data_IF_969417632018
#
_entry.id   IF_969417632018
#
_cell.length_a   1.000
_cell.length_b   1.000
_cell.length_c   1.000
_cell.angle_alpha   90.00
_cell.angle_beta   90.00
_cell.angle_gamma   90.00
#
_symmetry.space_group_name_H-M   'P 1'
#
loop_
_entity.id
_entity.type
_entity.pdbx_description
1 polymer ?
#
# COMPACT_ATOMS: atom_id res chain seq x y z
N UNK A 1 -2.40 10.34 7.64
CA UNK A 1 -3.02 9.34 5.93
C UNK A 1 -2.05 9.17 5.66
N UNK A 2 -1.31 7.84 5.52
CA UNK A 2 -0.50 6.90 4.03
C UNK A 2 -1.69 6.57 3.12
N UNK A 3 -1.37 7.26 2.37
CA UNK A 3 -2.35 6.81 0.64
C UNK A 3 -1.55 5.81 0.13
N UNK A 4 -1.69 4.85 -0.27
CA UNK A 4 -1.01 3.76 -0.96
C UNK A 4 -1.50 3.83 -2.33
N UNK A 5 -2.33 4.33 -2.90
CA UNK A 5 -2.84 4.32 -4.38
C UNK A 5 -1.33 4.94 -5.31
N UNK A 6 -1.72 4.83 -6.70
CA UNK A 6 -1.04 5.43 -7.33
C UNK A 6 -1.18 6.76 -8.24
N UNK A 7 -0.59 7.37 -8.43
CA UNK A 7 -1.04 9.23 -8.28
C UNK A 7 -2.81 9.14 -9.53
N UNK A 8 -2.48 8.03 -10.45
CA UNK A 8 -3.14 7.77 -11.14
C UNK A 8 -4.90 7.33 -10.74
N UNK A 9 -4.70 6.41 -9.66
CA UNK A 9 -5.94 6.41 -9.19
C UNK A 9 -6.29 6.91 -7.68
N UNK A 10 -5.25 7.89 -7.22
CA UNK A 10 -6.08 9.19 -6.27
C UNK A 10 -6.78 10.25 -7.34
N UNK A 11 -6.29 10.42 -8.73
CA UNK A 11 -6.55 11.99 -9.76
C UNK A 11 -8.15 10.82 -9.90
N UNK A 12 -8.30 9.78 -10.18
CA UNK A 12 -9.91 9.00 -10.42
C UNK A 12 -10.66 8.83 -9.31
N UNK A 13 -10.12 8.70 -8.05
CA UNK A 13 -11.04 9.05 -7.08
C UNK A 13 -10.32 9.68 -5.90
N UNK A 14 -10.80 10.58 -5.66
CA UNK A 14 -10.09 12.02 -4.95
C UNK A 14 -10.81 11.47 -3.70
N UNK A 15 -9.69 11.26 -2.63
CA UNK A 15 -10.19 11.18 -0.61
C UNK A 15 -11.49 12.49 -0.23
N UNK A 16 -12.29 12.51 0.48
CA UNK A 16 -12.71 13.60 0.60
C UNK A 16 -12.36 13.70 2.28
N UNK A 17 -11.30 14.80 2.67
CA UNK A 17 -10.33 15.17 3.56
C UNK A 17 -10.90 15.64 4.73
N UNK A 18 -10.94 15.74 5.31
CA UNK A 18 -10.69 17.18 6.52
C UNK A 18 -9.59 18.34 6.16
N UNK A 19 -9.28 19.39 6.51
CA UNK A 19 -8.67 20.54 6.27
C UNK A 19 -7.32 20.44 7.18
N UNK A 20 -7.86 19.03 8.52
CA UNK A 20 -6.81 18.70 9.73
C UNK A 20 -5.49 17.76 9.14
N UNK A 21 -6.17 17.01 7.95
CA UNK A 21 -5.35 16.00 8.00
C UNK A 21 -4.35 15.86 7.63
N UNK A 22 -3.09 15.41 7.97
CA UNK A 22 -1.75 15.36 7.30
C UNK A 22 -2.00 14.19 6.22
N UNK A 23 -1.81 14.74 5.40
CA UNK A 23 -2.26 13.29 4.08
C UNK A 23 -0.55 13.28 3.69
N UNK A 24 -0.54 12.19 2.71
CA UNK A 24 0.51 11.72 2.29
C UNK A 24 -0.16 10.50 1.00
N UNK A 25 0.31 11.15 -0.21
CA UNK A 25 0.63 10.07 -1.47
C UNK A 25 2.01 9.29 -1.38
N UNK A 26 1.97 8.03 -0.97
CA UNK A 26 3.00 6.98 -0.76
C UNK A 26 3.10 5.73 -1.59
N UNK A 27 2.99 6.04 -3.31
CA UNK A 27 2.46 4.55 -3.95
C UNK A 27 3.04 3.66 -3.44
N UNK A 28 2.32 2.51 -3.26
CA UNK A 28 3.34 1.12 -3.07
C UNK A 28 3.22 0.22 -3.81
N UNK A 29 2.61 0.73 -5.47
CA UNK A 29 2.77 0.06 -6.42
C UNK A 29 4.43 -0.41 -6.43
N UNK A 30 5.19 -1.60 -7.26
CA UNK A 30 5.98 -2.11 -7.46
C UNK A 30 6.77 -0.73 -8.57
N UNK A 31 7.77 -0.48 -9.17
CA UNK A 31 8.16 0.14 -10.53
C UNK A 31 8.36 -0.60 -11.58
N UNK A 32 7.82 -1.77 -11.38
CA UNK A 32 7.87 -2.73 -12.73
C UNK A 32 7.03 -2.62 -13.36
N UNK A 33 6.75 -2.61 -14.54
CA UNK A 33 5.22 -2.71 -15.27
C UNK A 33 4.82 -3.80 -15.33
N UNK A 34 5.36 -5.16 -15.32
CA UNK A 34 4.72 -6.45 -14.76
C UNK A 34 3.97 -6.56 -13.92
N UNK A 35 4.58 -6.24 -12.81
CA UNK A 35 3.76 -6.50 -11.44
C UNK A 35 2.78 -5.11 -10.53
N UNK A 36 1.97 -4.92 -11.07
CA UNK A 36 1.22 -3.76 -10.56
C UNK A 36 -0.65 -4.69 -10.15
N UNK A 37 -0.83 -4.06 -8.75
CA UNK A 37 -2.13 -4.43 -8.18
C UNK A 37 -3.38 -4.47 -8.80
N UNK A 38 -3.27 -3.27 -9.53
CA UNK A 38 -3.74 -2.69 -10.87
C UNK A 38 -4.06 -3.73 -11.60
N UNK A 39 -5.11 -4.61 -12.31
CA UNK A 39 -5.20 -5.57 -13.01
C UNK A 39 -6.14 -4.74 -13.36
N UNK A 40 -6.27 -3.89 -14.75
CA UNK A 40 -6.28 -2.81 -15.62
C UNK A 40 -7.57 -3.37 -16.56
N UNK A 41 -7.37 -4.98 -16.94
CA UNK A 41 -8.16 -4.79 -18.02
C UNK A 41 -8.09 -6.86 -17.56
N UNK A 42 -9.39 -7.19 -16.95
CA UNK A 42 -9.65 -8.70 -17.01
C UNK A 42 -10.98 -8.87 -17.86
N UNK A 43 -10.45 -8.75 -19.09
CA UNK A 43 -11.45 -9.58 -20.14
C UNK A 43 -11.29 -11.20 -20.15
N UNK A 44 -12.09 -11.58 -20.55
CA UNK A 44 -12.46 -13.28 -20.30
C UNK A 44 -10.73 -14.48 -21.14
N UNK A 45 -10.21 -13.21 -21.92
CA UNK A 45 -9.07 -13.94 -22.46
C UNK A 45 -7.85 -13.66 -21.70
N UNK A 46 -7.98 -12.74 -21.49
CA UNK A 46 -6.61 -11.97 -20.01
C UNK A 46 -7.03 -13.10 -19.02
N UNK A 47 -8.37 -13.24 -18.23
CA UNK A 47 -8.96 -14.11 -17.28
C UNK A 47 -8.14 -15.35 -17.74
N UNK A 48 -7.97 -16.04 -18.56
CA UNK A 48 -7.80 -17.32 -19.04
C UNK A 48 -6.54 -17.66 -19.17
N UNK A 49 -5.71 -16.33 -19.36
CA UNK A 49 -3.84 -16.87 -19.86
C UNK A 49 -3.07 -16.10 -18.23
N UNK A 50 -4.07 -15.77 -17.29
CA UNK A 50 -3.15 -15.30 -16.28
C UNK A 50 -3.45 -15.88 -14.91
N UNK A 51 -2.39 -16.37 -14.79
CA UNK A 51 -2.04 -17.24 -13.52
C UNK A 51 -2.42 -16.10 -12.23
N UNK A 52 -3.79 -15.71 -11.89
CA UNK A 52 -3.39 -14.85 -10.90
C UNK A 52 -2.83 -15.25 -9.16
N UNK A 53 -3.05 -16.19 -9.18
CA UNK A 53 -1.90 -17.14 -7.80
C UNK A 53 -0.37 -16.38 -8.23
N UNK A 54 0.57 -16.67 -9.24
CA UNK A 54 1.51 -16.83 -9.69
C UNK A 54 1.82 -14.91 -9.45
N UNK A 55 0.93 -14.25 -10.01
CA UNK A 55 0.70 -12.49 -10.43
C UNK A 55 0.87 -12.25 -8.76
N UNK A 56 -0.10 -12.81 -7.71
CA UNK A 56 -0.28 -12.19 -6.83
C UNK A 56 1.32 -12.60 -5.90
N UNK A 57 1.75 -13.86 -5.89
CA UNK A 57 2.88 -13.90 -5.27
C UNK A 57 4.08 -13.05 -5.57
N UNK A 58 4.32 -13.03 -6.89
CA UNK A 58 5.48 -12.27 -7.16
C UNK A 58 5.29 -10.15 -6.90
N UNK A 59 3.66 -10.07 -6.33
CA UNK A 59 3.48 -8.69 -6.01
C UNK A 59 4.26 -8.52 -4.91
N UNK A 60 3.51 -9.66 -3.71
CA UNK A 60 3.67 -9.69 -2.68
C UNK A 60 5.56 -10.09 -2.33
N UNK A 61 5.95 -10.58 -3.15
CA UNK A 61 7.07 -10.70 -2.20
C UNK A 61 8.45 -8.88 -2.95
N UNK A 62 7.30 -8.08 -3.75
CA UNK A 62 7.93 -7.12 -3.44
C UNK A 62 7.52 -6.02 -2.60
N UNK A 63 6.55 -6.54 -2.35
CA UNK A 63 5.61 -5.20 -1.43
C UNK A 63 6.67 -4.68 -0.27
N UNK A 64 6.84 -5.82 0.82
CA UNK A 64 7.72 -5.04 1.44
C UNK A 64 9.08 -4.58 1.83
N UNK A 65 9.65 -5.16 0.78
CA UNK A 65 11.29 -4.84 0.47
C UNK A 65 11.83 -3.56 -0.53
N UNK A 66 12.41 -2.78 0.54
CA UNK A 66 12.90 -1.66 -0.85
C UNK A 66 12.00 -0.74 -1.15
N UNK A 67 10.33 -0.68 -0.75
CA UNK A 67 8.96 -0.37 -1.12
C UNK A 67 9.90 1.36 -0.42
N UNK A 68 9.47 2.35 -0.64
CA UNK A 68 9.77 3.87 -0.76
C UNK A 68 8.14 4.13 0.09
N UNK A 69 7.20 3.45 0.00
CA UNK A 69 5.97 3.53 0.76
C UNK A 69 5.95 3.24 2.40
N UNK A 70 6.69 1.77 2.09
CA UNK A 70 6.59 1.71 3.76
C UNK A 70 8.02 1.97 4.84
N UNK A 71 8.94 2.75 3.73
CA UNK A 71 9.89 3.54 4.09
C UNK A 71 9.46 4.62 5.01
N UNK A 72 8.57 4.91 4.41
CA UNK A 72 7.74 6.21 5.17
C UNK A 72 7.05 5.93 6.32
N UNK A 73 6.48 4.96 6.37
CA UNK A 73 5.77 4.23 7.50
C UNK A 73 6.69 3.87 8.40
N UNK A 74 7.49 3.79 8.38
CA UNK A 74 8.69 2.99 8.88
C UNK A 74 9.44 4.02 9.73
N UNK A 75 9.25 5.49 9.14
CA UNK A 75 9.67 6.99 9.96
C UNK A 75 8.61 7.21 10.37
N UNK A 76 7.25 6.68 10.60
CA UNK A 76 5.88 7.71 11.19
C UNK A 76 6.58 7.77 12.85
N UNK A 77 6.54 6.86 13.19
CA UNK A 77 6.92 6.72 14.53
C UNK A 77 8.04 7.98 15.49
N UNK A 78 8.95 7.71 14.53
CA UNK A 78 10.44 8.88 14.99
C UNK A 78 9.87 10.69 14.84
N UNK A 79 8.19 10.73 14.37
CA UNK A 79 7.66 12.15 14.42
C UNK A 79 6.74 12.19 15.57
N UNK A 80 6.83 12.65 16.44
CA UNK A 80 5.78 13.31 17.91
C UNK A 80 4.67 13.50 17.08
N UNK A 81 3.23 12.82 17.25
CA UNK A 81 2.09 13.51 16.95
C UNK A 81 1.01 13.25 17.67
N UNK A 82 0.38 13.96 17.74
CA UNK A 82 -1.42 13.39 18.89
C UNK A 82 -2.03 13.06 17.52
N UNK A 83 -2.03 12.08 17.22
CA UNK A 83 -3.47 11.83 16.64
C UNK A 83 -3.47 10.17 15.98
N UNK A 84 -4.32 9.58 14.75
CA UNK A 84 -4.09 8.57 14.33
C UNK A 84 -3.49 8.46 13.21
N UNK A 85 -2.89 6.95 13.18
CA UNK A 85 -2.43 6.91 11.53
C UNK A 85 -3.75 5.67 11.04
N UNK A 86 -4.15 6.85 10.27
CA UNK A 86 -4.20 5.80 8.60
C UNK A 86 -3.88 5.55 7.40
N UNK A 87 -3.94 4.22 7.54
CA UNK A 87 -3.44 3.69 6.14
C UNK A 87 -4.25 2.84 5.22
N UNK A 88 -4.22 3.37 3.96
CA UNK A 88 -5.14 2.42 2.93
C UNK A 88 -4.55 2.98 1.54
N UNK A 89 -5.39 1.36 0.59
CA UNK A 89 -5.27 1.61 -0.54
C UNK A 89 -6.24 1.70 -1.53
N UNK A 90 -6.60 1.27 -3.09
CA UNK A 90 -7.38 1.25 -3.69
C UNK A 90 -9.20 0.29 -3.42
N UNK A 91 -7.81 -0.98 -3.16
CA UNK A 91 -8.77 -2.15 -2.60
C UNK A 91 -9.16 -2.36 -1.27
N UNK A 92 -8.34 -1.66 -0.40
CA UNK A 92 -8.19 -1.55 1.45
C UNK A 92 -7.37 -3.43 1.36
N UNK A 93 -7.11 -4.25 0.77
CA UNK A 93 -6.51 -5.23 1.42
C UNK A 93 -5.22 -5.60 1.18
N UNK A 94 -4.26 -5.23 -0.23
CA UNK A 94 -2.84 -5.84 -0.40
C UNK A 94 -1.82 -5.20 0.17
N UNK A 95 -1.86 -3.93 -0.44
CA UNK A 95 -0.55 -3.06 -0.15
C UNK A 95 -1.22 -2.25 1.04
N UNK A 96 -2.66 -1.86 1.89
CA UNK A 96 -2.81 -1.69 2.89
C UNK A 96 -2.47 -2.90 4.27
N UNK A 97 -2.93 -4.20 3.45
CA UNK A 97 -2.26 -5.27 4.58
C UNK A 97 -1.25 -5.63 4.82
N UNK A 98 -0.46 -5.10 3.60
CA UNK A 98 1.06 -5.18 3.42
C UNK A 98 1.55 -4.07 5.19
N UNK A 99 1.01 -3.10 4.96
CA UNK A 99 1.35 -1.75 5.93
C UNK A 99 0.70 -2.14 6.83
N UNK A 100 -0.04 -2.98 7.36
CA UNK A 100 -0.81 -3.20 8.72
C UNK A 100 -0.02 -4.43 9.31
N UNK A 101 0.70 -5.12 8.56
CA UNK A 101 1.40 -6.48 8.94
C UNK A 101 2.80 -5.87 9.33
N UNK A 102 3.58 -4.82 8.22
CA UNK A 102 4.72 -4.11 8.75
C UNK A 102 4.46 -3.47 10.18
N UNK A 103 3.50 -2.52 10.49
CA UNK A 103 3.50 -1.88 11.67
C UNK A 103 3.21 -2.77 12.80
N UNK A 104 2.67 -3.82 12.90
CA UNK A 104 1.79 -5.13 13.55
C UNK A 104 3.35 -5.55 14.17
N UNK A 105 4.02 -6.24 13.11
CA UNK A 105 5.50 -6.79 13.33
C UNK A 105 6.48 -5.70 14.12
N UNK A 106 6.21 -4.20 13.88
CA UNK A 106 7.48 -3.46 14.09
C UNK A 106 6.86 -3.07 16.34
N UNK A 107 5.48 -2.93 15.88
CA UNK A 107 5.14 -2.92 17.47
C UNK A 107 5.11 -3.95 18.34
N UNK A 108 5.24 -5.22 17.69
CA UNK A 108 4.92 -6.62 18.79
C UNK A 108 6.37 -6.94 19.12
N UNK A 109 7.29 -6.64 18.01
CA UNK A 109 8.80 -7.06 18.30
C UNK A 109 9.21 -5.97 19.12
N UNK A 110 8.85 -4.80 19.53
CA UNK A 110 8.93 -3.74 20.55
C UNK A 110 8.64 -3.91 22.16
N UNK A 111 7.35 -4.69 21.92
CA UNK A 111 6.51 -5.27 23.26
C UNK A 111 6.96 -6.22 24.12
N UNK A 112 8.02 -7.11 23.26
CA UNK A 112 8.71 -8.59 23.39
C UNK A 112 9.82 -8.14 24.35
N UNK A 113 10.07 -7.01 24.86
CA UNK A 113 11.43 -6.56 25.64
C UNK A 113 11.12 -5.73 26.79
#
# INVERSE_FOLDING_TARGET
MLDYRDPGEVARTPDKLSPLTHYLNAPANPPVSEVNAKVTELNAATLNALNGEQFMLQLYRQLPFNNPAYRQLAAWPDTPFEGALLQHCGGRKDRTGVGCALTLFAVAATAKR
#
